data_IF_161820339061
#
_entry.id   IF_161820339061
#
_cell.length_a   1.000
_cell.length_b   1.000
_cell.length_c   1.000
_cell.angle_alpha   90.00
_cell.angle_beta   90.00
_cell.angle_gamma   90.00
#
_symmetry.space_group_name_H-M   'P 1'
#
loop_
_entity.id
_entity.type
_entity.pdbx_description
1 polymer ?
#
# COMPACT_ATOMS: atom_id res chain seq x y z
N UNK A 1 5.41 -39.02 -21.77
CA UNK A 1 5.61 -37.75 -21.88
C UNK A 1 4.19 -37.00 -21.03
N UNK A 2 4.57 -36.89 -19.87
CA UNK A 2 3.44 -36.27 -19.16
C UNK A 2 2.88 -34.26 -19.41
N UNK A 3 1.81 -34.48 -19.85
CA UNK A 3 1.74 -32.62 -20.08
C UNK A 3 1.98 -32.01 -18.71
N UNK A 4 2.67 -31.16 -18.19
CA UNK A 4 2.06 -30.66 -17.73
C UNK A 4 0.74 -29.13 -17.70
N UNK A 5 -0.30 -29.94 -16.45
CA UNK A 5 -1.19 -29.07 -16.44
C UNK A 5 -0.95 -27.10 -15.84
N UNK A 6 -0.58 -26.35 -17.02
CA UNK A 6 -0.21 -25.36 -16.33
C UNK A 6 -1.69 -25.18 -15.38
N UNK A 7 -1.45 -24.76 -14.23
CA UNK A 7 -2.66 -24.13 -13.32
C UNK A 7 -3.26 -22.91 -14.15
N UNK A 8 -3.98 -22.56 -14.82
CA UNK A 8 -4.38 -21.40 -15.03
C UNK A 8 -5.83 -20.06 -14.45
N UNK A 9 -5.78 -20.96 -13.77
CA UNK A 9 -7.16 -20.95 -12.19
C UNK A 9 -6.90 -20.30 -11.43
N UNK A 10 -7.10 -19.28 -10.53
CA UNK A 10 -7.13 -19.11 -9.20
C UNK A 10 -8.81 -19.90 -8.33
N UNK A 11 -8.29 -20.22 -7.51
CA UNK A 11 -9.51 -20.90 -6.64
C UNK A 11 -9.76 -20.19 -5.76
N UNK A 12 -11.19 -19.90 -5.60
CA UNK A 12 -11.79 -18.66 -4.30
C UNK A 12 -12.69 -19.30 -3.73
N UNK A 13 -12.32 -20.36 -2.88
CA UNK A 13 -13.64 -21.28 -2.31
C UNK A 13 -14.47 -20.33 -0.88
N UNK A 14 -13.80 -19.13 -0.47
CA UNK A 14 -14.71 -17.95 0.41
C UNK A 14 -15.37 -18.01 -0.61
N UNK A 15 -14.79 -17.32 -1.78
CA UNK A 15 -15.89 -16.21 -2.28
C UNK A 15 -17.23 -16.99 -3.23
N UNK A 16 -16.66 -18.45 -3.39
CA UNK A 16 -17.69 -19.52 -4.16
C UNK A 16 -18.96 -19.26 -3.01
N UNK A 17 -18.29 -19.45 -1.56
CA UNK A 17 -19.46 -19.91 -0.38
C UNK A 17 -20.43 -18.68 0.11
N UNK A 18 -20.06 -17.16 0.07
CA UNK A 18 -20.80 -16.51 0.34
C UNK A 18 -21.06 -15.52 -0.45
N UNK A 19 -20.65 -15.73 -1.75
CA UNK A 19 -21.12 -15.01 -3.04
C UNK A 19 -22.89 -14.44 -2.84
N UNK A 20 -23.64 -15.52 -2.62
CA UNK A 20 -24.98 -15.32 -3.11
C UNK A 20 -25.47 -14.52 -1.39
N UNK A 21 -25.25 -14.76 -0.40
CA UNK A 21 -25.35 -13.98 0.65
C UNK A 21 -25.06 -12.31 0.51
N UNK A 22 -23.47 -12.01 0.06
CA UNK A 22 -22.50 -11.21 -0.42
C UNK A 22 -23.86 -10.03 -1.01
N UNK A 23 -24.28 -10.83 -2.15
CA UNK A 23 -24.80 -9.79 -3.24
C UNK A 23 -26.25 -9.58 -2.74
N UNK A 24 -26.48 -10.50 -2.11
CA UNK A 24 -28.03 -9.87 -1.58
C UNK A 24 -28.26 -8.90 -0.28
N UNK A 25 -26.90 -8.76 0.15
CA UNK A 25 -26.50 -7.32 0.95
C UNK A 25 -26.22 -6.31 0.53
N UNK A 26 -25.87 -6.71 -0.60
CA UNK A 26 -25.15 -5.22 -1.88
C UNK A 26 -26.72 -4.99 -2.16
N UNK A 27 -27.13 -5.82 -2.85
CA UNK A 27 -28.86 -5.57 -3.17
C UNK A 27 -29.65 -4.82 -2.45
N UNK A 28 -29.76 -5.28 -0.95
CA UNK A 28 -30.57 -4.57 0.19
C UNK A 28 -30.05 -3.09 0.52
N UNK A 29 -28.71 -2.64 0.01
CA UNK A 29 -27.95 -1.25 0.53
C UNK A 29 -28.09 -0.64 -1.31
N UNK A 30 -29.37 -1.06 -2.36
CA UNK A 30 -28.83 -0.24 -3.52
C UNK A 30 -28.13 -0.66 -4.21
N UNK A 31 -27.22 -1.86 -4.43
CA UNK A 31 -26.30 -2.34 -5.11
C UNK A 31 -26.52 -3.16 -6.39
N UNK A 32 -28.16 -2.95 -6.77
CA UNK A 32 -28.77 -4.22 -7.22
C UNK A 32 -28.08 -4.25 -8.93
N UNK A 33 -26.96 -2.49 -9.54
CA UNK A 33 -26.41 -2.84 -10.44
C UNK A 33 -25.20 -3.60 -10.81
N UNK A 34 -24.92 -2.83 -9.25
CA UNK A 34 -23.61 -4.29 -8.60
C UNK A 34 -23.07 -5.19 -8.86
N UNK A 35 -24.73 -5.96 -8.04
CA UNK A 35 -24.96 -7.49 -8.69
C UNK A 35 -24.83 -8.04 -10.08
N UNK A 36 -25.83 -7.43 -10.43
CA UNK A 36 -26.00 -8.16 -12.01
C UNK A 36 -24.91 -7.71 -12.86
N UNK A 37 -23.66 -7.13 -12.56
CA UNK A 37 -22.17 -7.26 -13.18
C UNK A 37 -21.32 -7.98 -12.57
N UNK A 38 -21.47 -8.25 -10.92
CA UNK A 38 -20.66 -9.33 -10.09
C UNK A 38 -21.10 -10.73 -10.69
N UNK A 39 -22.62 -11.12 -10.73
CA UNK A 39 -22.76 -12.20 -11.34
C UNK A 39 -22.29 -12.46 -12.97
N UNK A 40 -22.30 -11.22 -13.90
CA UNK A 40 -21.92 -11.78 -15.36
C UNK A 40 -20.17 -11.78 -15.45
N UNK A 41 -19.36 -11.18 -13.95
CA UNK A 41 -17.92 -11.13 -13.84
C UNK A 41 -17.87 -12.70 -13.68
N UNK A 42 -18.71 -13.32 -12.73
CA UNK A 42 -18.16 -14.88 -12.52
C UNK A 42 -19.04 -15.48 -13.45
N UNK A 43 -19.58 -15.45 -14.37
CA UNK A 43 -19.87 -16.32 -15.60
C UNK A 43 -18.29 -15.93 -16.78
N UNK A 44 -17.64 -14.55 -16.28
CA UNK A 44 -16.72 -14.89 -17.57
C UNK A 44 -16.12 -13.31 -18.06
N UNK A 45 -17.35 -13.05 -17.84
CA UNK A 45 -17.51 -11.32 -18.48
C UNK A 45 -16.40 -10.19 -17.64
N UNK A 46 -15.41 -10.38 -18.31
CA UNK A 46 -14.06 -9.27 -18.13
C UNK A 46 -14.83 -7.91 -18.26
N UNK A 47 -15.49 -7.00 -18.93
CA UNK A 47 -16.21 -6.05 -18.73
C UNK A 47 -16.69 -5.80 -17.72
N UNK A 48 -18.05 -6.64 -17.44
CA UNK A 48 -18.53 -6.92 -16.31
C UNK A 48 -18.08 -7.05 -14.92
N UNK A 49 -16.86 -7.55 -14.69
CA UNK A 49 -15.89 -7.54 -13.78
C UNK A 49 -15.25 -5.80 -13.49
N UNK A 50 -14.69 -5.39 -14.59
CA UNK A 50 -14.61 -3.96 -14.95
C UNK A 50 -15.43 -3.17 -14.02
N UNK A 51 -16.49 -2.88 -14.74
CA UNK A 51 -17.65 -2.50 -14.36
C UNK A 51 -18.23 -2.78 -12.69
N UNK A 52 -18.25 -3.75 -12.92
CA UNK A 52 -18.03 -3.95 -10.63
C UNK A 52 -17.00 -3.18 -9.99
N UNK A 53 -15.57 -3.62 -10.33
CA UNK A 53 -14.91 -2.60 -9.37
C UNK A 53 -15.07 -1.44 -9.55
N UNK A 54 -15.41 -0.60 -10.33
CA UNK A 54 -15.77 0.73 -10.74
C UNK A 54 -16.94 1.33 -9.81
N UNK A 55 -18.19 0.75 -9.94
CA UNK A 55 -19.32 0.83 -9.14
C UNK A 55 -18.70 0.89 -7.63
N UNK A 56 -17.73 -0.62 -7.15
CA UNK A 56 -17.75 -0.17 -5.88
C UNK A 56 -16.53 0.51 -5.58
N UNK A 57 -16.02 0.72 -6.27
CA UNK A 57 -14.83 2.13 -5.86
C UNK A 57 -15.66 3.50 -5.69
N UNK A 58 -16.57 3.77 -6.78
CA UNK A 58 -17.18 4.94 -6.54
C UNK A 58 -18.32 5.31 -5.00
N UNK A 59 -18.47 3.65 -4.20
CA UNK A 59 -19.14 3.59 -3.31
C UNK A 59 -17.98 3.81 -2.46
N UNK A 60 -16.78 3.25 -2.17
CA UNK A 60 -16.07 3.65 -1.18
C UNK A 60 -15.61 4.94 -1.37
N UNK A 61 -15.86 5.55 -2.41
CA UNK A 61 -15.23 7.44 -2.36
C UNK A 61 -16.51 8.19 -2.21
N UNK A 62 -17.20 8.21 -2.17
CA UNK A 62 -18.54 8.98 -2.45
C UNK A 62 -18.30 9.40 -0.51
N UNK A 63 -18.02 8.91 0.42
CA UNK A 63 -18.07 10.48 1.27
C UNK A 63 -16.80 9.92 2.19
N UNK A 64 -16.72 10.17 3.95
CA UNK A 64 -15.39 9.93 4.53
C UNK A 64 -15.46 8.07 4.86
N UNK A 65 -14.46 7.55 5.14
CA UNK A 65 -14.06 6.22 5.25
C UNK A 65 -14.66 5.60 6.15
N UNK A 66 -14.76 5.88 7.59
CA UNK A 66 -15.71 6.02 8.39
C UNK A 66 -17.14 5.59 8.32
N UNK A 67 -17.26 5.96 7.25
CA UNK A 67 -19.17 6.11 6.99
C UNK A 67 -19.21 5.13 5.86
N UNK A 68 -18.27 4.36 5.00
CA UNK A 68 -18.13 3.34 4.07
C UNK A 68 -18.94 2.66 4.85
N UNK A 69 -20.32 1.78 4.50
CA UNK A 69 -20.89 0.34 4.64
C UNK A 69 -19.98 -1.00 4.39
N UNK A 70 -19.60 -2.05 5.39
CA UNK A 70 -19.11 -2.37 4.83
C UNK A 70 -18.67 -3.68 3.82
N UNK A 71 -20.36 -3.90 3.61
CA UNK A 71 -20.32 -4.61 2.55
C UNK A 71 -20.14 -4.22 1.25
N UNK A 72 -19.70 -2.62 0.95
CA UNK A 72 -19.03 -1.94 -0.09
C UNK A 72 -17.58 -2.63 -0.06
N UNK A 73 -17.37 -2.41 1.02
CA UNK A 73 -15.28 -3.38 1.05
C UNK A 73 -15.40 -4.23 0.83
N UNK A 74 -16.61 -5.14 1.10
CA UNK A 74 -16.29 -6.56 0.74
C UNK A 74 -17.15 -6.63 -0.70
N UNK A 75 -17.75 -6.02 -1.56
CA UNK A 75 -18.07 -5.97 -2.68
C UNK A 75 -16.81 -5.27 -3.35
N UNK A 76 -16.00 -4.66 -3.44
CA UNK A 76 -14.61 -4.31 -3.68
C UNK A 76 -14.05 -5.75 -3.81
N UNK A 77 -13.61 -6.30 -2.95
CA UNK A 77 -12.84 -7.31 -2.46
C UNK A 77 -13.04 -8.41 -3.73
N UNK A 78 -14.62 -8.59 -3.83
CA UNK A 78 -15.42 -9.13 -5.29
C UNK A 78 -14.46 -9.04 -6.21
N UNK A 79 -14.82 -7.44 -6.25
CA UNK A 79 -14.24 -7.48 -7.91
C UNK A 79 -13.30 -7.22 -7.92
N UNK A 80 -12.21 -6.89 -7.02
CA UNK A 80 -10.94 -7.20 -7.38
C UNK A 80 -10.74 -8.83 -7.71
N UNK A 81 -11.08 -9.42 -7.03
CA UNK A 81 -10.86 -11.35 -7.19
C UNK A 81 -10.99 -11.59 -8.54
N UNK A 82 -12.14 -11.24 -9.10
CA UNK A 82 -12.91 -11.29 -10.26
C UNK A 82 -11.68 -11.02 -11.79
N UNK A 83 -11.11 -9.39 -11.19
CA UNK A 83 -10.34 -8.98 -11.86
C UNK A 83 -9.13 -9.75 -12.26
N UNK A 84 -8.83 -10.46 -10.88
CA UNK A 84 -7.24 -11.07 -10.99
C UNK A 84 -7.40 -12.16 -11.44
N UNK A 85 -8.74 -12.26 -11.16
CA UNK A 85 -8.62 -13.98 -12.47
C UNK A 85 -8.46 -13.95 -13.55
N UNK A 86 -8.97 -13.06 -14.48
CA UNK A 86 -8.86 -12.72 -15.83
C UNK A 86 -7.52 -12.49 -15.90
N UNK A 87 -7.04 -10.99 -15.53
CA UNK A 87 -5.47 -11.13 -15.90
C UNK A 87 -4.85 -12.38 -15.43
N UNK A 88 -4.65 -13.11 -14.20
CA UNK A 88 -3.63 -14.07 -14.54
C UNK A 88 -4.14 -15.66 -15.21
N UNK A 89 -5.60 -15.54 -16.49
CA UNK A 89 -5.62 -16.46 -17.42
C UNK A 89 -5.31 -15.58 -18.38
N UNK A 90 -5.07 -14.41 -18.45
CA UNK A 90 -4.25 -13.83 -19.32
C UNK A 90 -2.46 -13.95 -19.39
N UNK A 91 -1.94 -14.02 -18.44
CA UNK A 91 -1.01 -14.55 -18.06
C UNK A 91 -0.31 -12.62 -17.42
N UNK A 92 -1.12 -12.44 -17.11
CA UNK A 92 -0.91 -10.72 -16.92
C UNK A 92 -0.54 -10.83 -15.76
N UNK A 93 0.48 -11.41 -14.72
CA UNK A 93 0.55 -11.74 -12.89
C UNK A 93 0.71 -10.62 -12.79
N UNK A 94 1.15 -9.05 -13.14
CA UNK A 94 1.54 -7.82 -12.84
C UNK A 94 0.36 -7.04 -12.12
N UNK A 95 -0.58 -7.14 -13.23
CA UNK A 95 -2.33 -6.77 -13.28
C UNK A 95 -2.49 -7.77 -12.05
N UNK A 96 -3.05 -8.99 -12.19
CA UNK A 96 -3.59 -9.79 -11.44
C UNK A 96 -2.87 -9.47 -9.82
N UNK A 97 -1.52 -9.27 -9.58
CA UNK A 97 -1.33 -8.68 -8.28
C UNK A 97 -2.03 -7.44 -7.53
N UNK A 98 -1.60 -6.85 -8.79
CA UNK A 98 -2.10 -5.17 -8.48
C UNK A 98 -3.50 -4.62 -8.29
N UNK A 99 -4.55 -6.03 -9.06
CA UNK A 99 -6.14 -5.97 -8.21
C UNK A 99 -6.11 -6.75 -7.41
N UNK A 100 -5.42 -7.88 -7.15
CA UNK A 100 -5.35 -8.64 -5.61
C UNK A 100 -4.95 -7.48 -4.44
N UNK A 101 -3.83 -6.74 -4.45
CA UNK A 101 -3.65 -5.75 -4.17
C UNK A 101 -4.45 -4.61 -3.11
N UNK A 102 -5.06 -4.31 -4.17
CA UNK A 102 -6.53 -3.15 -3.98
C UNK A 102 -7.81 -3.93 -3.06
N UNK A 103 -7.82 -5.26 -3.45
CA UNK A 103 -8.43 -5.86 -2.75
C UNK A 103 -8.06 -5.68 -1.19
N UNK A 104 -6.65 -6.14 -0.88
CA UNK A 104 -6.27 -6.07 0.48
C UNK A 104 -6.23 -4.84 1.25
N UNK A 105 -5.88 -3.49 0.18
CA UNK A 105 -5.85 -2.40 1.15
C UNK A 105 -6.95 -1.93 1.43
N UNK A 106 -8.05 -1.61 0.51
CA UNK A 106 -9.57 -1.21 0.09
C UNK A 106 -10.36 -2.25 0.51
N UNK A 107 -10.56 -2.97 0.39
CA UNK A 107 -11.32 -4.45 0.39
C UNK A 107 -11.92 -4.39 2.00
N UNK A 108 -12.46 -5.41 2.42
CA UNK A 108 -13.66 -5.77 3.39
C UNK A 108 -12.76 -7.25 3.78
N UNK A 109 -12.97 -7.95 5.21
CA UNK A 109 -12.57 -8.92 5.57
C UNK A 109 -12.79 -10.21 4.78
N UNK A 110 -14.37 -10.12 4.77
CA UNK A 110 -14.82 -11.13 4.41
C UNK A 110 -14.33 -12.36 3.17
N UNK A 111 -13.48 -11.76 2.33
CA UNK A 111 -12.40 -12.47 1.22
C UNK A 111 -11.18 -12.38 1.28
N UNK A 112 -11.11 -12.20 2.88
CA UNK A 112 -9.08 -11.84 2.96
C UNK A 112 -8.64 -13.37 2.55
N UNK A 113 -9.15 -14.37 3.00
CA UNK A 113 -8.34 -15.28 3.09
C UNK A 113 -7.82 -15.61 1.26
N UNK A 114 -9.42 -15.63 0.96
CA UNK A 114 -9.33 -15.52 -0.80
C UNK A 114 -8.33 -14.88 -1.68
N UNK A 115 -8.10 -13.62 -0.98
CA UNK A 115 -7.18 -12.49 -1.83
C UNK A 115 -5.17 -13.15 -1.27
N UNK A 116 -5.39 -13.15 0.09
CA UNK A 116 -4.07 -13.91 0.51
C UNK A 116 -3.65 -15.24 -0.85
N UNK A 117 -4.95 -16.43 -0.02
CA UNK A 117 -4.09 -17.38 -1.31
C UNK A 117 -3.94 -17.35 -2.79
N UNK A 118 -4.77 -16.41 -3.42
CA UNK A 118 -4.71 -15.71 -4.86
C UNK A 118 -3.12 -15.29 -5.16
N UNK A 119 -2.72 -14.54 -4.58
CA UNK A 119 -1.70 -13.76 -4.06
C UNK A 119 -0.42 -14.94 -3.71
N UNK A 120 -0.34 -15.94 -3.31
CA UNK A 120 0.69 -16.95 -3.40
C UNK A 120 0.78 -17.36 -4.40
N UNK A 121 -0.79 -18.04 -5.14
CA UNK A 121 -0.65 -18.69 -6.62
C UNK A 121 -0.38 -17.90 -7.52
N UNK A 122 -0.74 -16.55 -7.74
CA UNK A 122 -0.44 -15.57 -8.65
C UNK A 122 1.64 -15.36 -8.84
N UNK A 123 1.79 -15.33 -7.38
CA UNK A 123 3.12 -15.36 -7.40
C UNK A 123 4.32 -16.26 -7.74
N UNK A 124 3.24 -17.56 -7.46
CA UNK A 124 4.72 -18.97 -7.37
C UNK A 124 4.46 -19.35 -9.28
N UNK A 125 3.05 -18.62 -9.89
CA UNK A 125 2.77 -19.02 -11.21
C UNK A 125 4.22 -18.40 -12.04
N UNK A 126 3.96 -16.76 -11.68
CA UNK A 126 4.84 -15.66 -11.96
C UNK A 126 6.31 -16.13 -11.53
N UNK A 127 6.97 -16.78 -10.92
CA UNK A 127 8.44 -17.11 -10.65
C UNK A 127 8.76 -18.66 -11.14
N UNK A 128 7.75 -19.10 -11.59
CA UNK A 128 7.51 -20.32 -12.54
C UNK A 128 7.73 -20.19 -14.19
N UNK A 129 7.47 -18.61 -14.38
CA UNK A 129 7.24 -18.22 -15.66
C UNK A 129 8.50 -17.68 -15.42
N UNK A 130 9.18 -16.62 -15.20
CA UNK A 130 10.35 -15.96 -14.99
C UNK A 130 12.03 -16.97 -14.73
N UNK A 131 11.34 -18.21 -14.47
CA UNK A 131 12.51 -18.92 -15.04
C UNK A 131 12.77 -19.52 -15.41
N UNK A 132 11.50 -19.64 -16.79
CA UNK A 132 11.94 -20.16 -18.49
C UNK A 132 11.87 -19.31 -19.41
N UNK A 133 12.20 -18.21 -19.33
CA UNK A 133 11.86 -16.85 -20.04
C UNK A 133 12.16 -15.46 -19.24
N UNK A 134 13.34 -15.12 -20.16
CA UNK A 134 14.31 -14.01 -19.27
C UNK A 134 13.64 -12.44 -18.97
N UNK A 135 14.13 -12.44 -18.11
CA UNK A 135 13.33 -11.05 -16.87
C UNK A 135 12.90 -10.24 -17.71
N UNK A 136 11.55 -9.77 -17.81
CA UNK A 136 11.03 -8.85 -18.13
C UNK A 136 11.64 -7.61 -17.06
N UNK A 137 12.65 -6.86 -17.88
CA UNK A 137 13.28 -5.50 -16.79
C UNK A 137 11.91 -4.92 -16.98
N UNK A 138 12.01 -4.57 -15.32
CA UNK A 138 10.95 -3.12 -14.83
C UNK A 138 11.05 -1.97 -15.98
N UNK A 139 10.56 -1.52 -17.03
CA UNK A 139 10.77 -0.33 -18.25
C UNK A 139 9.73 0.38 -17.70
N UNK A 140 9.94 0.80 -16.14
CA UNK A 140 9.43 2.06 -15.91
C UNK A 140 9.97 3.42 -15.99
N UNK A 141 9.58 4.21 -16.99
CA UNK A 141 10.31 5.33 -16.36
C UNK A 141 10.76 6.37 -15.59
N UNK A 142 12.26 6.24 -15.18
CA UNK A 142 12.39 7.14 -14.11
C UNK A 142 11.52 8.73 -13.97
N UNK A 143 11.65 8.95 -14.88
CA UNK A 143 10.68 10.52 -15.05
C UNK A 143 8.75 10.78 -14.84
N UNK A 144 8.58 9.42 -15.16
CA UNK A 144 7.13 9.31 -15.02
C UNK A 144 6.87 9.03 -13.44
N UNK A 145 7.59 7.83 -12.43
CA UNK A 145 7.69 7.89 -11.19
C UNK A 145 7.91 9.10 -10.48
N UNK A 146 9.14 10.22 -11.06
CA UNK A 146 9.44 11.74 -10.52
C UNK A 146 8.12 12.25 -10.66
N UNK A 147 7.38 12.67 -11.71
CA UNK A 147 6.16 13.85 -11.83
C UNK A 147 5.14 13.12 -10.95
N UNK A 148 4.73 12.44 -10.59
CA UNK A 148 3.59 11.93 -9.40
C UNK A 148 4.28 12.34 -8.41
N UNK A 149 5.24 12.74 -7.77
CA UNK A 149 5.85 13.12 -6.40
C UNK A 149 5.98 14.10 -5.96
N UNK A 150 5.93 15.26 -7.11
CA UNK A 150 6.27 16.68 -7.25
C UNK A 150 4.89 17.40 -6.66
N UNK A 151 4.48 18.68 -5.46
CA UNK A 151 3.26 19.23 -5.75
C UNK A 151 3.75 20.31 -5.22
N UNK A 152 3.00 21.60 -5.07
CA UNK A 152 3.42 23.02 -4.37
C UNK A 152 3.73 22.73 -2.86
N UNK A 153 4.37 23.22 -2.09
CA UNK A 153 4.90 23.71 -1.12
C UNK A 153 3.54 24.18 -0.34
N UNK A 154 3.37 23.88 1.34
CA UNK A 154 2.12 25.00 1.78
C UNK A 154 3.42 24.61 3.55
N UNK A 155 2.38 26.53 3.63
CA UNK A 155 3.02 26.65 5.06
C UNK A 155 2.09 25.57 6.47
N UNK A 156 2.75 25.20 7.15
CA UNK A 156 3.04 24.37 8.36
C UNK A 156 2.33 24.80 9.67
N UNK A 157 1.27 24.81 10.17
CA UNK A 157 1.29 25.82 10.96
C UNK A 157 1.42 24.86 12.26
N UNK A 158 2.29 25.09 13.22
CA UNK A 158 2.53 24.49 14.32
C UNK A 158 1.37 24.33 15.53
N UNK A 159 0.50 24.90 15.37
CA UNK A 159 -0.98 24.90 15.95
C UNK A 159 -1.86 23.56 15.60
N UNK A 160 -2.09 23.47 14.01
CA UNK A 160 -2.53 22.51 13.54
C UNK A 160 -1.82 20.89 14.16
N UNK A 161 -0.85 21.46 13.70
CA UNK A 161 0.35 20.25 14.45
C UNK A 161 -0.17 19.66 15.41
N UNK A 162 -0.26 20.55 16.88
CA UNK A 162 -0.65 20.36 18.02
C UNK A 162 -1.98 19.61 18.69
N UNK A 163 -2.56 19.96 17.29
CA UNK A 163 -4.29 19.53 17.51
C UNK A 163 -3.99 17.74 16.68
N UNK A 164 -3.48 17.80 15.93
CA UNK A 164 -3.13 16.15 15.24
C UNK A 164 -2.53 15.06 16.27
N UNK A 165 -1.66 15.60 17.05
CA UNK A 165 -1.07 14.57 17.95
C UNK A 165 -0.89 14.65 18.99
N UNK A 166 -0.68 13.50 19.60
CA UNK A 166 -1.38 13.29 20.97
C UNK A 166 -0.74 14.54 21.69
N UNK A 167 -1.46 14.09 23.14
CA UNK A 167 -1.06 15.10 24.31
C UNK A 167 0.24 14.83 24.56
N UNK A 168 0.68 16.38 24.87
CA UNK A 168 2.22 16.25 25.25
C UNK A 168 3.14 15.53 24.18
N UNK A 169 2.97 15.45 22.79
CA UNK A 169 3.70 15.23 22.05
C UNK A 169 4.67 16.31 22.01
N UNK A 170 5.89 16.17 21.64
CA UNK A 170 7.06 17.48 21.88
C UNK A 170 7.31 18.28 22.56
N UNK A 171 6.81 18.31 23.99
CA UNK A 171 6.90 18.89 25.31
C UNK A 171 8.19 18.58 25.64
N UNK A 172 8.93 17.16 25.52
CA UNK A 172 10.42 17.27 25.89
C UNK A 172 10.93 17.23 25.17
N UNK A 173 11.89 17.92 24.98
CA UNK A 173 12.93 18.63 24.58
C UNK A 173 14.51 17.07 24.08
N UNK A 174 14.53 16.77 25.18
CA UNK A 174 15.08 15.17 25.44
C UNK A 174 14.45 14.66 25.66
N UNK A 175 14.50 12.70 24.96
CA UNK A 175 13.73 11.99 25.15
C UNK A 175 14.88 10.65 26.11
N UNK A 176 14.19 10.19 27.31
CA UNK A 176 14.78 9.54 28.17
C UNK A 176 15.15 8.04 27.82
N UNK A 177 16.72 7.55 27.90
CA UNK A 177 16.57 5.70 27.48
C UNK A 177 16.48 5.42 28.47
N UNK A 178 15.36 3.64 28.16
CA UNK A 178 15.75 2.53 29.38
C UNK A 178 16.03 1.58 28.80
N UNK A 179 16.26 1.02 29.45
CA UNK A 179 16.44 -0.89 28.77
C UNK A 179 15.95 -1.71 30.32
N UNK A 180 15.83 -3.01 30.20
CA UNK A 180 15.29 -3.95 31.18
C UNK A 180 13.63 -3.19 31.33
N UNK A 181 13.04 -2.32 31.28
CA UNK A 181 11.84 -1.62 31.33
C UNK A 181 10.55 -2.81 31.60
N UNK A 182 10.41 -2.81 33.37
CA UNK A 182 9.30 -4.09 33.48
C UNK A 182 7.97 -3.02 32.66
N UNK A 183 6.43 -4.26 32.37
CA UNK A 183 5.56 -3.20 31.90
C UNK A 183 4.80 -2.92 32.93
N UNK A 184 5.35 -2.98 34.03
CA UNK A 184 4.69 -2.02 35.65
C UNK A 184 5.72 -1.02 35.66
N UNK A 185 6.61 -0.96 35.47
CA UNK A 185 7.21 0.30 35.74
C UNK A 185 7.29 1.34 34.29
N UNK A 186 6.86 0.72 33.20
CA UNK A 186 6.41 1.67 31.91
C UNK A 186 5.25 2.15 31.86
N UNK A 187 4.44 1.44 32.62
CA UNK A 187 2.66 2.22 33.33
C UNK A 187 2.51 3.53 34.03
N UNK A 188 3.71 2.72 35.06
CA UNK A 188 3.64 3.86 36.27
C UNK A 188 4.54 5.27 35.99
N UNK A 189 5.27 5.06 35.30
CA UNK A 189 6.33 6.21 34.79
C UNK A 189 6.12 7.11 33.67
N UNK A 190 5.49 6.57 32.75
CA UNK A 190 5.54 7.08 31.43
C UNK A 190 4.26 6.72 30.98
N UNK A 191 3.38 5.77 30.80
CA UNK A 191 2.30 5.63 30.43
C UNK A 191 1.08 6.63 30.80
N UNK A 192 0.98 6.62 32.32
CA UNK A 192 0.51 7.28 33.05
C UNK A 192 0.14 8.72 33.37
N UNK A 193 1.80 9.00 33.09
CA UNK A 193 1.70 10.40 33.02
C UNK A 193 1.79 11.21 31.54
N UNK A 194 1.92 10.34 30.48
CA UNK A 194 1.95 10.48 28.81
C UNK A 194 3.32 11.41 28.32
N UNK A 195 4.36 10.77 29.39
CA UNK A 195 5.71 11.16 28.92
C UNK A 195 6.40 10.04 28.01
N UNK A 196 7.24 11.02 27.09
CA UNK A 196 7.84 9.58 25.81
C UNK A 196 9.08 9.00 26.34
N UNK A 197 9.41 8.13 25.93
CA UNK A 197 10.62 7.05 26.52
C UNK A 197 10.78 6.43 25.05
N UNK A 198 12.38 5.99 25.37
CA UNK A 198 12.92 5.35 23.96
C UNK A 198 13.19 3.74 25.10
N UNK A 199 12.88 2.56 24.58
CA UNK A 199 13.18 1.46 25.00
C UNK A 199 13.93 0.86 24.29
N UNK A 200 15.42 0.18 24.73
CA UNK A 200 16.53 0.25 23.69
C UNK A 200 17.00 -1.09 23.50
N UNK A 201 16.39 -1.97 24.17
CA UNK A 201 16.34 -3.08 24.00
C UNK A 201 14.80 -4.41 23.78
N UNK A 202 14.18 -3.99 24.11
CA UNK A 202 12.71 -4.53 23.54
C UNK A 202 12.95 -5.57 22.19
N UNK A 203 13.16 -5.02 20.96
CA UNK A 203 13.25 -5.36 19.51
C UNK A 203 14.80 -6.22 19.17
N UNK A 204 15.74 -6.20 20.54
CA UNK A 204 16.98 -6.82 19.66
C UNK A 204 16.86 -8.59 19.37
N UNK A 205 16.29 -8.75 19.73
CA UNK A 205 16.25 -10.37 18.95
C UNK A 205 15.32 -10.15 17.66
N UNK A 206 14.66 -9.35 17.30
CA UNK A 206 13.79 -9.35 16.09
C UNK A 206 14.91 -9.56 14.69
N UNK A 207 14.17 -10.52 14.04
CA UNK A 207 14.44 -10.87 12.74
C UNK A 207 15.27 -9.92 11.46
N UNK A 208 14.08 -9.12 11.56
CA UNK A 208 13.60 -7.93 11.03
C UNK A 208 15.48 -7.05 11.34
N UNK A 209 16.18 -7.03 12.24
CA UNK A 209 17.50 -6.46 12.34
C UNK A 209 18.38 -6.70 11.38
N UNK A 210 18.69 -8.18 10.81
CA UNK A 210 19.22 -8.42 10.15
C UNK A 210 18.94 -8.44 8.80
N UNK A 211 17.88 -9.37 8.77
CA UNK A 211 17.41 -9.64 7.81
C UNK A 211 16.36 -8.17 6.66
N UNK A 212 15.70 -7.22 7.13
CA UNK A 212 16.06 -6.16 6.08
C UNK A 212 16.74 -5.33 6.12
N UNK A 213 17.92 -5.30 6.19
CA UNK A 213 19.12 -4.92 5.72
C UNK A 213 19.81 -5.53 3.96
N UNK A 214 18.79 -6.65 3.84
CA UNK A 214 19.28 -6.64 2.78
C UNK A 214 18.21 -7.03 1.90
N UNK A 215 18.50 -6.26 0.99
CA UNK A 215 17.80 -5.50 -0.43
C UNK A 215 17.05 -6.61 -1.43
N UNK A 216 18.10 -7.53 -1.42
CA UNK A 216 17.19 -8.66 -1.87
C UNK A 216 16.43 -9.45 -1.31
N UNK A 217 16.27 -9.83 0.10
CA UNK A 217 15.57 -9.79 0.85
C UNK A 217 13.94 -9.39 0.67
N UNK A 218 14.17 -7.82 0.69
CA UNK A 218 12.61 -7.56 0.50
C UNK A 218 12.46 -7.44 -0.96
N UNK A 219 13.49 -7.51 -1.76
CA UNK A 219 12.58 -7.64 -3.16
C UNK A 219 11.90 -8.70 -3.82
N UNK A 220 12.80 -10.26 -2.60
CA UNK A 220 12.24 -11.21 -2.48
C UNK A 220 10.83 -11.42 -2.25
N UNK A 221 10.67 -10.92 -1.21
CA UNK A 221 9.29 -11.04 -0.34
C UNK A 221 8.43 -10.15 -0.56
N UNK A 222 8.32 -9.07 -0.87
CA UNK A 222 7.61 -7.75 -1.24
C UNK A 222 7.50 -7.06 -2.50
N UNK A 223 8.79 -8.16 -3.28
CA UNK A 223 9.25 -6.81 -4.85
C UNK A 223 7.86 -6.93 -5.55
N UNK A 224 6.67 -8.04 -5.64
CA UNK A 224 5.86 -7.87 -6.66
C UNK A 224 4.78 -7.13 -5.91
N UNK A 225 4.33 -6.45 -4.84
CA UNK A 225 3.39 -5.65 -4.00
C UNK A 225 3.38 -4.51 -4.39
N UNK A 226 2.16 -3.95 -4.67
CA UNK A 226 1.54 -2.54 -4.74
C UNK A 226 1.04 -2.32 -3.29
N UNK A 227 2.24 -0.62 -2.83
CA UNK A 227 2.02 -0.64 -1.71
C UNK A 227 1.36 0.50 -1.43
N UNK A 228 0.92 1.74 -0.53
CA UNK A 228 0.44 2.71 -0.30
C UNK A 228 1.93 3.18 -0.02
N UNK A 229 1.84 4.13 -0.55
CA UNK A 229 3.10 5.52 -0.19
C UNK A 229 2.50 7.07 0.12
N UNK A 230 2.60 7.30 0.92
CA UNK A 230 2.48 8.95 1.79
C UNK A 230 3.75 9.55 1.65
N UNK A 231 3.57 10.35 0.80
CA UNK A 231 5.07 11.22 0.59
C UNK A 231 5.17 12.91 1.53
N UNK A 232 5.18 12.63 2.86
CA UNK A 232 5.75 13.94 3.35
C UNK A 232 7.11 14.44 3.17
N UNK A 233 7.18 15.84 2.60
CA UNK A 233 8.50 16.33 2.35
C UNK A 233 8.71 17.46 3.41
N UNK A 234 9.69 17.29 4.22
CA UNK A 234 10.17 18.25 5.36
C UNK A 234 11.30 19.15 4.80
N UNK A 235 10.74 20.62 4.30
CA UNK A 235 11.58 21.33 4.08
C UNK A 235 12.06 21.95 5.61
N UNK A 236 13.57 22.64 5.52
CA UNK A 236 13.56 23.76 6.67
C UNK A 236 14.63 24.74 5.46
N UNK A 237 13.82 25.96 5.90
CA UNK A 237 14.46 26.83 5.06
C UNK A 237 14.72 28.12 6.04
N UNK A 238 15.68 28.69 6.76
CA UNK A 238 16.02 29.33 8.03
C UNK A 238 15.74 28.62 9.17
N UNK A 239 14.46 29.42 9.22
CA UNK A 239 13.82 29.02 10.53
C UNK A 239 12.26 28.42 10.26
N UNK A 240 12.16 28.49 9.23
CA UNK A 240 10.41 27.93 8.64
C UNK A 240 10.11 27.31 8.28
N UNK A 241 9.71 26.08 8.93
CA UNK A 241 9.73 24.23 7.92
C UNK A 241 8.38 24.68 7.33
N UNK A 242 8.23 24.18 6.04
CA UNK A 242 7.53 23.75 5.00
C UNK A 242 7.30 22.46 4.72
N UNK A 243 5.96 22.00 4.73
CA UNK A 243 5.93 20.63 4.58
C UNK A 243 4.82 20.86 3.20
N UNK A 244 5.36 19.76 2.00
CA UNK A 244 4.73 19.20 0.94
C UNK A 244 4.23 18.20 1.20
N UNK A 245 2.55 18.56 1.41
CA UNK A 245 1.53 17.21 1.79
C UNK A 245 1.35 16.31 0.91
N UNK A 246 1.47 15.19 1.14
CA UNK A 246 1.25 13.95 -0.21
C UNK A 246 0.32 13.78 -0.70
N UNK A 247 0.37 13.57 -2.25
CA UNK A 247 -0.57 12.59 -2.63
C UNK A 247 -0.26 11.42 -2.27
N UNK A 248 -1.33 10.60 -1.54
CA UNK A 248 -1.30 9.09 -1.39
C UNK A 248 -1.55 8.63 -2.51
N UNK A 249 -0.41 8.02 -3.13
CA UNK A 249 0.12 7.30 -4.57
C UNK A 249 0.40 5.81 -4.43
N UNK A 250 -0.65 4.70 -4.98
CA UNK A 250 -0.12 3.29 -4.81
C UNK A 250 0.59 3.16 -5.66
N UNK A 251 2.24 2.76 -5.17
CA UNK A 251 3.14 2.22 -6.46
C UNK A 251 3.54 0.71 -6.02
N UNK A 252 3.93 0.16 -7.14
CA UNK A 252 5.50 -1.10 -7.03
C UNK A 252 5.87 -0.86 -5.82
N UNK A 253 6.19 -2.00 -5.01
CA UNK A 253 7.27 -2.20 -4.18
C UNK A 253 8.50 -1.63 -4.43
N UNK A 254 9.20 -2.08 -5.65
CA UNK A 254 10.17 -1.66 -6.46
C UNK A 254 10.44 -0.26 -6.67
N UNK A 255 9.78 0.41 -7.24
CA UNK A 255 9.10 1.42 -7.65
C UNK A 255 9.10 2.69 -6.75
N UNK A 256 8.39 1.88 -5.46
CA UNK A 256 8.85 2.81 -4.64
C UNK A 256 10.48 2.67 -3.78
N UNK A 257 11.01 1.99 -3.95
CA UNK A 257 12.70 1.60 -3.69
C UNK A 257 13.76 2.22 -4.35
N UNK A 258 13.13 2.66 -5.53
CA UNK A 258 13.87 3.15 -6.53
C UNK A 258 13.89 4.76 -6.37
N UNK A 259 13.15 4.89 -6.55
CA UNK A 259 11.84 6.74 -5.94
C UNK A 259 12.67 7.05 -4.65
N UNK A 260 12.62 6.23 -3.73
CA UNK A 260 13.12 6.79 -2.42
C UNK A 260 14.98 6.64 -2.07
N UNK A 261 15.84 6.21 -2.64
CA UNK A 261 16.60 5.18 -2.89
C UNK A 261 17.55 6.81 -3.81
N UNK A 262 16.82 7.39 -4.69
CA UNK A 262 17.48 8.20 -5.57
C UNK A 262 17.02 9.88 -4.62
N UNK A 263 15.81 10.29 -3.85
CA UNK A 263 15.42 11.43 -3.07
C UNK A 263 16.96 11.19 -2.05
N UNK A 264 17.25 9.62 -1.77
CA UNK A 264 18.11 10.10 -0.28
C UNK A 264 19.93 10.33 -0.58
N UNK A 265 19.62 10.07 -2.30
CA UNK A 265 20.97 10.40 -2.65
C UNK A 265 21.50 11.90 -2.86
N UNK A 266 20.33 12.37 -3.16
CA UNK A 266 20.12 14.02 -3.07
C UNK A 266 20.46 14.88 -2.22
N UNK A 267 19.72 13.93 -1.46
CA UNK A 267 19.40 15.25 0.38
C UNK A 267 21.32 14.88 0.87
N UNK A 268 21.83 13.48 0.77
CA UNK A 268 23.37 13.26 1.13
C UNK A 268 24.49 14.26 0.20
N UNK A 269 24.21 14.92 -0.95
CA UNK A 269 24.71 15.17 -1.34
C UNK A 269 24.68 16.97 -0.95
N UNK A 270 25.74 17.88 -0.47
CA UNK A 270 25.85 19.04 -0.31
C UNK A 270 25.20 19.77 -1.38
N UNK A 271 24.31 20.88 -1.05
CA UNK A 271 24.08 22.10 -1.92
C UNK A 271 24.74 22.68 -2.69
N UNK A 272 25.88 22.32 -3.56
CA UNK A 272 26.12 22.76 -4.39
C UNK A 272 26.06 23.83 -4.60
N UNK A 273 26.68 24.82 -4.02
CA UNK A 273 26.71 26.73 -4.38
C UNK A 273 27.66 26.86 -5.60
N UNK A 274 26.46 26.45 -6.64
CA UNK A 274 27.42 26.91 -7.94
C UNK A 274 26.45 28.40 -7.95
N UNK A 275 27.29 29.13 -7.45
CA UNK A 275 27.79 30.78 -7.69
C UNK A 275 27.56 30.83 -9.16
N UNK A 276 26.67 31.33 -9.83
CA UNK A 276 26.77 31.71 -10.88
C UNK A 276 25.70 32.90 -11.03
N UNK A 277 25.94 34.20 -9.96
CA UNK A 277 25.85 35.18 -10.17
C UNK A 277 26.45 35.49 -12.00
N UNK A 278 25.57 36.03 -12.92
CA UNK A 278 25.83 36.70 -14.35
C UNK A 278 24.64 37.06 -14.66
N UNK A 279 23.74 38.53 -14.27
CA UNK A 279 23.33 39.76 -14.72
C UNK A 279 23.04 40.12 -16.47
N UNK A 280 22.15 40.70 -16.72
CA UNK A 280 21.67 41.38 -17.18
C UNK A 280 21.84 41.03 -18.91
N UNK A 281 20.46 41.50 -19.72
CA UNK A 281 20.16 41.79 -21.18
C UNK A 281 18.96 42.04 -20.87
#
# INVERSE_FOLDING_TARGET
MSAASTVTTISTPTLDSESPALLQSITSHGGYAYAGMATLAAAGDQRAAEAAREMAWEQLHSGPWHSVLPVWRDAYSMACLHMAKFHFSNGEFRDALRALDMGIIMGGPLLRKDLDSAIEAVSAAKARRDHNGGADADNEDPEKARCRLLVCPEQLDKSELLRILPIRSLSSKIVGRRSALSLEGFLREYFLSGSPVIITDCMTHWAARTRWNDMDYLRRVAGDRTVPVEFEMLFRLEKTTYVQNGSKNLLHFPSFLRGFNLMAAEVRSPPILHNTSCLIG
#
